data_IF_993809218524
#
_entry.id   IF_993809218524
#
_cell.length_a   1.000
_cell.length_b   1.000
_cell.length_c   1.000
_cell.angle_alpha   90.00
_cell.angle_beta   90.00
_cell.angle_gamma   90.00
#
_symmetry.space_group_name_H-M   'P 1'
#
loop_
_entity.id
_entity.type
_entity.pdbx_description
1 polymer ?
#
# COMPACT_ATOMS: atom_id res chain seq x y z
N UNK A 1 15.82 3.83 16.60
CA UNK A 1 16.08 5.42 16.08
C UNK A 1 14.81 5.50 14.80
N UNK A 2 14.64 6.92 14.76
CA UNK A 2 13.80 6.76 13.61
C UNK A 2 14.11 6.84 12.27
N UNK A 3 13.72 6.56 11.25
CA UNK A 3 14.84 6.23 9.94
C UNK A 3 14.85 7.90 9.82
N UNK A 4 15.54 8.05 8.73
CA UNK A 4 16.33 9.38 8.16
C UNK A 4 16.06 9.47 7.05
N UNK A 5 14.97 8.98 6.55
CA UNK A 5 14.63 9.32 4.81
C UNK A 5 12.87 9.38 5.01
N UNK A 6 12.60 9.90 3.97
CA UNK A 6 10.69 10.49 3.89
C UNK A 6 10.02 9.39 3.01
N UNK A 7 9.13 9.44 3.61
CA UNK A 7 8.36 7.73 3.15
C UNK A 7 7.77 8.32 1.61
N UNK A 8 8.13 9.81 1.02
CA UNK A 8 8.08 10.15 -0.26
C UNK A 8 8.79 9.62 -1.07
N UNK A 9 10.00 10.02 -0.84
CA UNK A 9 11.21 9.39 -1.46
C UNK A 9 11.91 8.09 -1.38
N UNK A 10 11.20 6.92 -0.51
CA UNK A 10 11.06 6.01 -0.05
C UNK A 10 10.29 4.89 -1.08
N UNK A 11 8.92 5.72 -1.58
CA UNK A 11 7.59 5.38 -2.02
C UNK A 11 8.15 5.82 -3.74
N UNK A 12 8.89 6.37 -3.89
CA UNK A 12 9.05 6.63 -5.24
C UNK A 12 10.49 5.88 -5.95
N UNK A 13 11.16 5.85 -5.12
CA UNK A 13 11.79 4.71 -5.10
C UNK A 13 11.96 3.25 -5.58
N UNK A 14 10.67 2.63 -4.63
CA UNK A 14 10.30 1.24 -4.96
C UNK A 14 9.02 1.44 -6.13
N UNK A 15 8.46 2.88 -6.62
CA UNK A 15 7.55 2.87 -7.43
C UNK A 15 8.25 2.81 -8.86
N UNK A 16 9.56 3.58 -8.98
CA UNK A 16 10.63 3.94 -10.36
C UNK A 16 11.33 2.26 -10.20
N UNK A 17 11.31 1.61 -9.12
CA UNK A 17 12.16 0.19 -9.62
C UNK A 17 10.99 -0.77 -10.31
N UNK A 18 9.94 -0.70 -9.40
CA UNK A 18 8.52 -1.62 -10.30
C UNK A 18 8.67 -1.35 -11.66
N UNK A 19 8.52 0.13 -11.96
CA UNK A 19 8.28 0.35 -12.59
C UNK A 19 9.52 0.07 -14.04
N UNK A 20 10.81 0.16 -13.60
CA UNK A 20 11.86 -0.33 -14.50
C UNK A 20 11.44 -1.96 -14.42
N UNK A 21 11.66 -2.59 -13.46
CA UNK A 21 11.78 -3.73 -13.64
C UNK A 21 10.74 -5.12 -14.29
N UNK A 22 9.82 -4.59 -14.66
CA UNK A 22 8.32 -5.29 -14.44
C UNK A 22 7.74 -4.94 -15.72
N UNK A 23 8.44 -3.63 -16.39
CA UNK A 23 7.32 -3.20 -17.62
C UNK A 23 5.95 -2.34 -16.78
N UNK A 24 6.06 -2.27 -15.62
CA UNK A 24 5.36 -2.14 -15.33
C UNK A 24 4.43 -0.23 -15.17
N UNK A 25 3.19 0.33 -15.92
CA UNK A 25 2.97 1.03 -15.42
C UNK A 25 2.29 1.78 -14.30
N UNK A 26 2.58 3.56 -14.28
CA UNK A 26 2.27 3.79 -12.86
C UNK A 26 0.94 4.50 -13.46
N UNK A 27 -0.06 4.22 -13.16
CA UNK A 27 -1.29 3.82 -13.90
C UNK A 27 -1.75 5.95 -14.41
N UNK A 28 -1.00 6.72 -13.15
CA UNK A 28 -1.23 8.32 -13.25
C UNK A 28 0.23 8.28 -12.65
N UNK A 29 0.32 9.87 -13.00
CA UNK A 29 1.67 10.77 -12.13
C UNK A 29 1.37 11.22 -11.24
N UNK A 30 2.17 10.96 -9.90
CA UNK A 30 1.72 11.45 -9.00
C UNK A 30 1.09 13.21 -8.64
N UNK A 31 0.26 12.98 -9.04
CA UNK A 31 -0.81 14.75 -9.14
C UNK A 31 -1.08 15.12 -7.64
N UNK A 32 -0.39 15.84 -7.26
CA UNK A 32 -0.69 16.88 -5.99
C UNK A 32 -2.35 17.67 -6.35
N UNK A 33 -3.31 17.25 -5.86
CA UNK A 33 -4.34 18.17 -5.85
C UNK A 33 -4.17 19.38 -5.44
N UNK A 34 -3.84 20.36 -6.55
CA UNK A 34 -4.43 22.02 -6.02
C UNK A 34 -5.84 21.85 -6.27
N UNK A 35 -6.95 22.88 -5.69
CA UNK A 35 -8.14 23.03 -5.42
C UNK A 35 -8.24 24.26 -7.60
N UNK A 36 -6.98 24.10 -7.76
CA UNK A 36 -7.11 25.06 -8.83
C UNK A 36 -7.27 24.26 -10.34
N UNK A 37 -6.87 23.36 -10.20
CA UNK A 37 -7.18 22.49 -11.87
C UNK A 37 -9.06 21.90 -11.46
N UNK A 38 -9.60 22.09 -10.72
CA UNK A 38 -10.95 21.52 -10.35
C UNK A 38 -11.67 22.08 -11.64
N UNK A 39 -11.35 23.24 -12.07
CA UNK A 39 -12.67 23.89 -13.17
C UNK A 39 -12.37 23.99 -14.61
N UNK A 40 -10.97 23.11 -15.09
CA UNK A 40 -10.95 23.61 -16.54
C UNK A 40 -11.72 22.21 -17.28
N UNK A 41 -12.46 22.36 -18.51
CA UNK A 41 -13.50 22.28 -19.40
C UNK A 41 -12.42 21.96 -20.20
N UNK A 42 -11.45 20.42 -20.01
CA UNK A 42 -10.76 19.88 -22.14
C UNK A 42 -10.01 18.68 -21.49
N UNK A 43 -9.90 17.94 -21.87
CA UNK A 43 -8.86 16.88 -21.01
C UNK A 43 -9.14 15.70 -21.62
N UNK A 44 -10.28 15.50 -22.55
CA UNK A 44 -11.04 14.17 -22.52
C UNK A 44 -10.07 13.21 -23.82
N UNK A 45 -9.55 12.89 -22.73
CA UNK A 45 -8.53 11.54 -23.79
C UNK A 45 -9.50 10.43 -23.86
N UNK A 46 -9.74 10.17 -25.56
CA UNK A 46 -10.37 9.26 -25.88
C UNK A 46 -9.52 8.40 -26.43
N UNK A 47 -8.69 7.62 -24.84
CA UNK A 47 -7.82 6.59 -25.27
C UNK A 47 -8.43 5.27 -25.34
N UNK A 48 -8.39 4.80 -26.43
CA UNK A 48 -9.00 2.97 -26.53
C UNK A 48 -8.10 2.55 -25.21
N UNK A 49 -8.36 2.10 -24.20
CA UNK A 49 -8.01 1.57 -22.70
C UNK A 49 -7.91 0.01 -22.97
N UNK A 50 -7.17 -0.93 -24.07
CA UNK A 50 -6.53 -2.02 -23.83
C UNK A 50 -5.96 -2.36 -22.72
N UNK A 51 -5.87 -2.07 -21.48
CA UNK A 51 -5.11 -2.35 -20.57
C UNK A 51 -4.93 -3.71 -20.08
N UNK A 52 -3.72 -4.58 -20.10
CA UNK A 52 -3.93 -5.73 -19.75
C UNK A 52 -2.67 -5.60 -18.15
N UNK A 53 -3.17 -5.68 -17.57
CA UNK A 53 -2.57 -5.78 -16.21
C UNK A 53 -2.78 -6.18 -14.93
N UNK A 54 -2.53 -5.87 -13.12
CA UNK A 54 -2.75 -6.40 -12.43
C UNK A 54 -2.76 -5.24 -11.41
N UNK A 55 -3.64 -4.79 -11.30
CA UNK A 55 -3.57 -3.54 -9.80
C UNK A 55 -3.04 -4.02 -8.68
N UNK A 56 -2.04 -3.37 -8.28
CA UNK A 56 -1.39 -3.44 -6.62
C UNK A 56 -1.74 -2.33 -5.84
N UNK A 57 -2.20 -2.30 -4.73
CA UNK A 57 -2.34 -1.53 -3.92
C UNK A 57 -0.73 -1.42 -3.34
N UNK A 58 -0.51 -0.38 -3.19
CA UNK A 58 1.06 -0.33 -1.86
C UNK A 58 0.87 0.59 -0.97
N UNK A 59 0.64 0.53 0.39
CA UNK A 59 0.91 1.14 1.36
C UNK A 59 2.32 1.43 2.11
N UNK A 60 3.08 2.40 1.20
CA UNK A 60 4.27 2.74 1.82
C UNK A 60 4.34 3.20 3.12
N UNK A 61 4.87 2.66 3.93
CA UNK A 61 5.75 2.66 5.07
C UNK A 61 7.02 2.81 5.39
N UNK A 62 7.54 3.34 6.61
CA UNK A 62 8.81 3.32 6.97
C UNK A 62 8.94 2.73 8.36
N UNK A 63 10.25 2.49 8.57
CA UNK A 63 10.70 1.42 10.00
C UNK A 63 11.83 2.37 11.03
N UNK A 64 11.27 2.14 11.73
CA UNK A 64 12.24 2.64 12.90
C UNK A 64 13.00 1.53 13.19
N UNK A 65 14.56 1.89 13.27
CA UNK A 65 15.46 1.16 13.37
C UNK A 65 16.38 0.52 14.91
N UNK A 66 15.79 -0.57 15.33
CA UNK A 66 16.39 -1.14 17.32
C UNK A 66 17.61 -1.54 16.67
N UNK A 67 18.50 -0.90 17.57
CA UNK A 67 19.97 -1.31 17.44
C UNK A 67 19.97 -2.09 19.08
N UNK A 68 18.90 -1.69 19.87
CA UNK A 68 19.21 -2.20 22.03
C UNK A 68 17.86 -3.23 22.08
N UNK A 69 18.57 -4.00 22.87
CA UNK A 69 17.94 -4.89 23.97
C UNK A 69 16.80 -4.34 24.74
N UNK A 70 16.56 -3.16 25.05
CA UNK A 70 15.61 -2.74 25.86
C UNK A 70 14.19 -2.69 25.72
N UNK A 71 13.93 -2.85 24.68
CA UNK A 71 12.41 -2.51 23.95
C UNK A 71 11.56 -4.42 23.99
N UNK A 72 10.47 -3.66 24.63
CA UNK A 72 10.02 -4.71 25.13
C UNK A 72 9.36 -6.42 23.92
N UNK A 73 9.54 -6.16 22.72
CA UNK A 73 9.47 -7.20 21.91
C UNK A 73 10.79 -7.79 21.64
N UNK A 74 12.08 -7.19 21.81
CA UNK A 74 12.92 -8.17 21.79
C UNK A 74 13.49 -8.81 23.21
N UNK A 75 12.76 -8.08 24.29
CA UNK A 75 12.93 -9.32 25.12
C UNK A 75 12.02 -10.12 25.43
N UNK A 76 10.72 -10.11 24.67
CA UNK A 76 9.53 -11.54 24.65
C UNK A 76 9.72 -11.55 23.34
N UNK A 77 10.07 -11.62 22.26
CA UNK A 77 10.72 -12.39 21.20
C UNK A 77 11.51 -12.89 20.74
N UNK A 78 12.99 -13.13 21.36
CA UNK A 78 14.63 -12.84 21.25
C UNK A 78 14.42 -12.93 19.46
N UNK A 79 14.07 -11.52 19.34
CA UNK A 79 14.53 -10.76 18.10
C UNK A 79 16.28 -10.55 17.82
N UNK A 80 16.87 -11.20 16.70
CA UNK A 80 18.23 -10.79 16.31
C UNK A 80 18.40 -9.13 16.02
N UNK A 81 19.51 -8.31 16.92
CA UNK A 81 19.83 -7.24 16.52
C UNK A 81 20.39 -6.96 15.23
N UNK A 82 20.06 -6.00 14.83
CA UNK A 82 19.52 -4.80 14.49
C UNK A 82 17.99 -5.53 13.56
N UNK A 83 17.01 -4.84 14.50
CA UNK A 83 15.45 -5.34 13.63
C UNK A 83 14.48 -4.06 13.38
N UNK A 84 13.58 -4.11 12.59
CA UNK A 84 12.88 -2.48 12.06
C UNK A 84 11.56 -2.79 12.81
N UNK A 85 10.47 -2.11 12.64
CA UNK A 85 9.31 -1.65 13.35
C UNK A 85 8.97 -0.71 12.45
N UNK A 86 7.73 -1.16 11.50
CA UNK A 86 6.86 -0.94 11.06
C UNK A 86 5.53 -0.13 11.83
N UNK A 87 5.01 0.97 11.91
CA UNK A 87 4.33 1.48 12.74
C UNK A 87 2.62 1.37 11.77
N UNK A 88 1.40 0.86 12.72
CA UNK A 88 0.03 0.59 12.03
C UNK A 88 -0.14 2.32 12.48
N UNK A 89 -1.81 2.29 11.92
CA UNK A 89 -2.23 3.58 12.18
C UNK A 89 -3.37 2.92 13.44
N UNK A 90 -3.48 3.45 14.61
CA UNK A 90 -4.39 3.11 15.98
C UNK A 90 -5.66 3.25 15.47
N UNK A 91 -6.52 2.01 15.70
CA UNK A 91 -7.73 2.27 15.52
C UNK A 91 -8.57 3.37 16.07
N UNK A 92 -8.12 4.15 16.84
CA UNK A 92 -8.52 5.31 18.06
C UNK A 92 -8.21 6.60 16.75
N UNK A 93 -7.62 6.51 15.61
CA UNK A 93 -7.39 7.39 14.89
C UNK A 93 -7.50 7.32 13.59
N UNK A 94 -7.57 5.94 13.13
CA UNK A 94 -8.46 5.46 11.36
C UNK A 94 -9.09 4.10 11.34
N UNK A 95 -10.09 4.06 10.50
CA UNK A 95 -9.98 2.70 10.34
C UNK A 95 -9.33 2.09 8.93
N UNK A 96 -8.59 2.88 8.71
CA UNK A 96 -7.38 2.87 7.00
C UNK A 96 -7.23 1.34 7.22
N UNK A 97 -6.63 0.53 8.37
CA UNK A 97 -6.07 -0.59 8.28
C UNK A 97 -7.27 -1.89 7.70
N UNK A 98 -8.72 -1.11 8.22
CA UNK A 98 -9.81 -1.89 8.70
C UNK A 98 -9.87 -2.17 7.08
N UNK A 99 -9.88 -0.46 5.90
CA UNK A 99 -10.22 -0.74 4.53
C UNK A 99 -9.30 -1.47 3.83
N UNK A 100 -8.06 -1.59 4.41
CA UNK A 100 -7.09 -2.11 3.48
C UNK A 100 -7.51 -3.91 3.48
N UNK A 101 -8.07 -4.54 4.86
CA UNK A 101 -8.10 -5.85 5.03
C UNK A 101 -9.29 -6.07 3.74
N UNK A 102 -10.17 -4.75 3.72
CA UNK A 102 -11.75 -5.53 3.06
C UNK A 102 -11.45 -5.40 1.61
N UNK A 103 -10.09 -4.19 1.25
CA UNK A 103 -9.78 -4.00 -0.39
C UNK A 103 -9.40 -5.54 -0.85
N UNK A 104 -8.66 -5.87 0.31
CA UNK A 104 -7.91 -7.53 -0.38
C UNK A 104 -8.82 -8.21 -0.50
N UNK A 105 -9.64 -8.26 0.92
CA UNK A 105 -10.83 -9.65 0.95
C UNK A 105 -11.65 -9.44 -0.67
N UNK A 106 -11.50 -8.53 -1.40
CA UNK A 106 -11.97 -8.20 -2.46
C UNK A 106 -11.24 -8.99 -3.89
N UNK A 107 -10.53 -9.68 -3.56
CA UNK A 107 -9.42 -10.14 -4.41
C UNK A 107 -8.19 -9.60 -5.00
N UNK A 108 -8.13 -8.36 -4.42
CA UNK A 108 -7.00 -6.74 -4.91
C UNK A 108 -6.23 -7.47 -4.09
N UNK A 109 -4.60 -7.17 -5.22
CA UNK A 109 -3.39 -6.91 -4.12
C UNK A 109 -3.18 -5.68 -2.98
N UNK A 110 -3.21 -6.33 -1.76
CA UNK A 110 -2.55 -5.16 -1.33
C UNK A 110 -1.42 -5.50 -0.28
N UNK A 111 -0.48 -4.81 0.02
CA UNK A 111 0.61 -4.45 0.68
C UNK A 111 0.88 -3.25 1.71
N UNK A 112 1.02 -3.70 2.75
CA UNK A 112 1.86 -2.66 3.52
C UNK A 112 3.32 -3.07 2.70
N UNK A 113 4.27 -2.07 2.36
CA UNK A 113 5.39 -2.31 2.25
C UNK A 113 6.67 -1.00 2.62
N UNK A 114 8.22 -2.05 3.79
CA UNK A 114 8.78 -0.68 4.42
C UNK A 114 10.07 -1.16 4.12
N UNK A 115 10.93 -0.70 4.44
CA UNK A 115 12.87 -0.61 3.95
C UNK A 115 13.06 -1.55 5.76
N UNK A 116 14.04 -2.35 4.61
CA UNK A 116 15.20 -2.65 5.95
C UNK A 116 16.22 -2.08 5.91
N UNK A 117 16.15 -0.60 5.60
CA UNK A 117 17.66 0.49 6.05
C UNK A 117 16.49 1.35 6.77
N UNK A 118 17.59 2.23 7.37
CA UNK A 118 16.71 3.30 7.57
C UNK A 118 18.09 4.66 7.62
N UNK A 119 18.70 4.70 6.47
CA UNK A 119 19.65 5.94 6.66
C UNK A 119 19.80 6.15 4.51
N UNK A 120 19.62 7.72 4.32
CA UNK A 120 19.91 8.36 2.90
C UNK A 120 20.82 7.34 2.39
N UNK A 121 22.29 7.44 2.30
CA UNK A 121 22.82 6.77 1.97
C UNK A 121 22.93 4.75 1.51
N UNK A 122 21.82 4.22 2.17
CA UNK A 122 21.38 3.46 2.16
C UNK A 122 20.53 3.36 1.01
N UNK A 123 19.45 4.50 1.29
CA UNK A 123 18.34 4.52 -0.02
C UNK A 123 19.08 4.63 -1.37
N UNK A 124 20.13 5.73 -1.39
CA UNK A 124 20.61 6.22 -2.84
C UNK A 124 21.31 4.65 -3.25
N UNK A 125 22.30 3.70 -2.46
CA UNK A 125 23.04 2.80 -2.73
C UNK A 125 21.75 1.99 -3.31
N UNK A 126 20.58 1.23 -2.73
CA UNK A 126 19.56 0.61 -3.05
C UNK A 126 18.98 0.82 -4.28
N UNK A 127 19.03 1.89 -4.37
CA UNK A 127 18.28 2.58 -5.50
C UNK A 127 18.97 2.53 -6.98
N UNK A 128 20.47 3.36 -6.82
CA UNK A 128 21.24 3.03 -7.96
C UNK A 128 21.17 1.36 -8.51
N UNK A 129 21.22 0.56 -7.78
CA UNK A 129 21.44 -1.04 -7.99
C UNK A 129 20.41 -1.56 -8.03
N UNK A 130 19.12 -1.00 -8.47
CA UNK A 130 17.58 -1.61 -8.47
C UNK A 130 17.19 -2.55 -7.53
N UNK A 131 17.12 -2.63 -6.04
CA UNK A 131 17.45 -3.74 -4.93
C UNK A 131 16.65 -2.63 -4.03
N UNK A 132 15.84 -1.52 -4.16
CA UNK A 132 14.90 -1.38 -3.20
C UNK A 132 13.87 -2.00 -2.39
N UNK A 133 13.32 -2.54 -3.58
CA UNK A 133 12.09 -3.41 -3.46
C UNK A 133 12.44 -5.03 -2.74
N UNK A 134 13.81 -5.47 -2.93
CA UNK A 134 14.48 -6.85 -2.68
C UNK A 134 15.15 -6.56 -0.99
N UNK A 135 15.28 -4.97 -0.52
CA UNK A 135 15.80 -4.77 0.72
C UNK A 135 14.53 -4.19 1.38
N UNK A 136 13.45 -4.20 1.11
CA UNK A 136 12.24 -4.08 1.89
C UNK A 136 11.37 -5.86 2.58
N UNK A 137 10.59 -5.03 3.19
CA UNK A 137 9.70 -6.00 4.07
C UNK A 137 8.49 -5.84 3.11
N UNK A 138 7.63 -6.96 3.02
CA UNK A 138 5.91 -6.87 2.55
C UNK A 138 5.08 -7.44 3.20
N UNK A 139 3.98 -6.94 3.84
CA UNK A 139 2.51 -7.98 4.51
C UNK A 139 1.61 -7.62 3.65
N UNK A 140 0.57 -8.87 3.33
CA UNK A 140 -0.07 -8.59 3.20
C UNK A 140 -1.25 -7.95 4.65
N UNK A 141 -2.12 -7.08 4.37
CA UNK A 141 -3.61 -6.63 5.57
C UNK A 141 -4.13 -8.08 6.06
N UNK A 142 -4.33 -9.32 5.86
CA UNK A 142 -4.39 -10.87 6.50
C UNK A 142 -3.77 -10.99 6.46
N UNK A 143 -2.23 -11.03 6.85
CA UNK A 143 -1.36 -11.94 7.38
C UNK A 143 -1.43 -11.10 8.67
N UNK A 144 -1.43 -9.54 9.02
CA UNK A 144 -2.07 -8.87 10.13
C UNK A 144 -2.93 -9.02 10.91
N UNK A 145 -3.86 -9.15 10.14
CA UNK A 145 -4.72 -9.58 10.71
C UNK A 145 -5.69 -7.97 11.36
N UNK A 146 -6.94 -8.46 11.67
CA UNK A 146 -7.52 -7.09 11.85
C UNK A 146 -7.35 -6.52 13.52
N UNK A 147 -6.91 -5.44 13.94
CA UNK A 147 -5.76 -4.53 15.08
C UNK A 147 -6.84 -4.90 16.19
N UNK A 148 -6.41 -5.76 17.04
CA UNK A 148 -7.50 -6.42 18.39
C UNK A 148 -8.43 -5.26 19.67
N UNK A 149 -7.38 -3.62 19.35
CA UNK A 149 -8.01 -2.96 20.22
C UNK A 149 -7.37 -1.23 19.81
N UNK A 150 -7.61 -0.45 20.17
CA UNK A 150 -7.32 0.93 19.83
C UNK A 150 -6.04 1.65 20.27
N UNK A 151 -5.06 0.59 20.61
CA UNK A 151 -3.84 1.33 21.10
C UNK A 151 -2.88 1.21 20.01
N UNK A 152 -1.57 1.68 20.17
CA UNK A 152 -0.99 1.50 19.25
C UNK A 152 -0.12 -0.07 18.92
N UNK A 153 -0.43 -0.53 17.47
CA UNK A 153 0.27 -2.05 17.27
C UNK A 153 1.64 -1.14 16.08
N UNK A 154 2.49 -2.37 16.40
CA UNK A 154 3.60 -2.08 15.38
C UNK A 154 4.03 -3.42 14.38
N UNK A 155 4.41 -3.49 13.18
CA UNK A 155 4.74 -4.84 12.97
C UNK A 155 6.29 -4.76 12.77
N UNK A 156 7.25 -5.75 13.66
CA UNK A 156 8.25 -6.13 13.72
C UNK A 156 8.61 -7.34 12.43
N UNK A 157 10.03 -7.24 12.35
CA UNK A 157 10.60 -8.06 11.20
C UNK A 157 12.57 -7.75 11.68
N UNK A 158 12.94 -8.85 11.16
CA UNK A 158 14.43 -9.02 11.59
C UNK A 158 14.65 -8.51 8.87
N UNK A 159 15.90 -8.32 9.40
CA UNK A 159 16.59 -7.69 8.32
C UNK A 159 16.17 -9.63 7.21
N UNK A 160 16.00 -9.27 5.95
CA UNK A 160 15.82 -11.30 5.32
C UNK A 160 14.97 -11.99 6.37
N UNK A 161 14.36 -11.98 7.42
CA UNK A 161 13.46 -13.04 7.63
C UNK A 161 12.37 -13.21 6.99
N UNK A 162 11.84 -14.52 6.44
CA UNK A 162 10.86 -14.62 6.24
C UNK A 162 9.43 -14.50 7.31
N UNK A 163 9.44 -13.68 8.09
CA UNK A 163 8.26 -13.46 8.90
C UNK A 163 8.79 -12.49 9.40
N UNK A 164 7.48 -11.67 10.32
CA UNK A 164 7.53 -10.70 11.16
C UNK A 164 6.42 -11.36 12.39
N UNK A 165 6.51 -9.97 13.35
CA UNK A 165 5.21 -10.04 14.73
C UNK A 165 4.72 -8.86 14.70
N UNK A 166 3.15 -9.17 14.86
CA UNK A 166 2.43 -8.19 14.66
C UNK A 166 2.55 -7.89 16.51
N UNK A 167 2.78 -6.46 16.75
CA UNK A 167 2.96 -6.76 18.18
C UNK A 167 1.65 -6.08 18.61
N UNK A 168 1.01 -6.24 19.42
CA UNK A 168 -0.20 -6.20 20.38
C UNK A 168 0.59 -5.99 21.92
N UNK A 169 -0.73 -6.07 22.62
CA UNK A 169 -0.46 -7.45 24.17
C UNK A 169 -0.23 -8.87 23.58
N UNK A 170 -1.02 -8.97 22.70
CA UNK A 170 -0.57 -10.66 22.26
C UNK A 170 0.43 -10.62 21.12
N UNK A 171 1.43 -11.01 21.07
CA UNK A 171 2.34 -10.77 19.76
C UNK A 171 1.62 -11.87 18.74
N UNK A 172 1.48 -11.63 17.40
CA UNK A 172 1.37 -12.24 16.55
C UNK A 172 2.43 -12.71 15.35
N UNK A 173 2.48 -13.88 15.22
CA UNK A 173 3.60 -13.99 14.18
C UNK A 173 2.93 -14.38 12.73
N UNK A 174 4.03 -13.53 11.69
CA UNK A 174 3.68 -13.18 10.43
C UNK A 174 3.92 -13.58 9.68
N UNK A 175 3.39 -13.97 8.30
CA UNK A 175 4.23 -14.81 7.01
C UNK A 175 4.49 -13.15 6.71
N UNK A 176 5.50 -13.07 5.83
CA UNK A 176 6.37 -11.86 5.04
C UNK A 176 6.05 -12.30 3.68
N UNK A 177 5.32 -11.74 3.19
CA UNK A 177 5.22 -11.89 1.61
C UNK A 177 6.62 -11.33 0.85
N UNK A 178 7.38 -11.64 0.08
CA UNK A 178 8.24 -11.42 -1.20
C UNK A 178 7.49 -10.45 -2.34
N UNK A 179 7.58 -9.22 -2.19
CA UNK A 179 7.08 -8.25 -3.23
C UNK A 179 6.97 -9.19 -4.63
N UNK A 180 8.59 -9.14 -4.80
CA UNK A 180 8.74 -10.12 -6.53
C UNK A 180 8.36 -11.17 -6.79
N UNK A 181 8.34 -12.11 -6.00
CA UNK A 181 7.38 -13.09 -6.51
C UNK A 181 5.98 -13.48 -6.20
N UNK A 182 5.43 -12.71 -4.87
CA UNK A 182 4.01 -11.97 -5.40
C UNK A 182 3.39 -11.72 -6.76
N UNK A 183 4.28 -10.76 -7.03
CA UNK A 183 4.04 -9.59 -8.53
C UNK A 183 4.03 -11.31 -9.40
N UNK A 184 4.98 -11.38 -9.50
CA UNK A 184 4.88 -12.70 -10.41
C UNK A 184 4.27 -14.02 -10.64
N UNK A 185 3.51 -14.30 -9.23
CA UNK A 185 2.55 -15.41 -9.04
C UNK A 185 1.63 -14.58 -9.95
N UNK A 186 0.83 -13.45 -9.00
CA UNK A 186 0.09 -12.93 -9.98
C UNK A 186 0.10 -12.89 -11.03
N UNK A 187 1.01 -12.58 -12.00
CA UNK A 187 1.18 -12.03 -13.29
C UNK A 187 1.51 -13.62 -13.92
N UNK A 188 1.39 -14.90 -13.51
CA UNK A 188 1.39 -16.01 -13.62
C UNK A 188 -0.19 -16.72 -13.75
N UNK A 189 -0.98 -16.05 -12.75
CA UNK A 189 -2.34 -16.52 -12.35
C UNK A 189 -3.51 -15.92 -13.09
N UNK A 190 -3.07 -14.40 -13.12
CA UNK A 190 -4.00 -13.50 -13.70
C UNK A 190 -3.13 -13.04 -15.33
N UNK A 191 -2.86 -13.71 -15.87
CA UNK A 191 -2.21 -13.65 -17.38
C UNK A 191 -2.91 -12.43 -18.30
N UNK A 192 -2.74 -11.34 -17.71
CA UNK A 192 -3.49 -10.05 -18.37
C UNK A 192 -4.87 -9.76 -17.82
N UNK A 193 -5.01 -10.08 -16.86
CA UNK A 193 -6.75 -9.30 -16.39
C UNK A 193 -6.90 -8.33 -17.53
N UNK A 194 -7.80 -8.03 -17.66
CA UNK A 194 -8.51 -7.13 -18.59
C UNK A 194 -8.83 -6.27 -17.88
N UNK A 195 -7.86 -4.90 -17.83
CA UNK A 195 -8.22 -3.71 -17.26
C UNK A 195 -8.53 -2.64 -18.40
N UNK A 196 -9.03 -3.24 -19.62
CA UNK A 196 -10.07 -2.57 -20.09
C UNK A 196 -11.19 -1.16 -19.29
N UNK A 197 -11.98 -1.02 -19.85
CA UNK A 197 -12.77 0.31 -19.71
C UNK A 197 -13.50 -0.71 -18.38
N UNK A 198 -14.34 -1.92 -18.87
CA UNK A 198 -15.43 -2.55 -17.51
C UNK A 198 -14.35 -3.23 -16.38
N UNK A 199 -12.90 -3.28 -16.67
CA UNK A 199 -12.39 -3.91 -15.17
C UNK A 199 -11.73 -2.96 -14.31
N UNK A 200 -11.65 -1.68 -14.82
CA UNK A 200 -11.26 -0.52 -14.39
C UNK A 200 -12.90 -0.07 -13.52
N UNK A 201 -13.65 -0.12 -14.22
CA UNK A 201 -15.42 0.77 -13.54
C UNK A 201 -15.71 -0.72 -12.43
N UNK A 202 -15.43 -1.86 -12.97
CA UNK A 202 -15.33 -2.87 -11.75
C UNK A 202 -14.43 -2.53 -10.51
N UNK A 203 -13.32 -2.71 -10.73
CA UNK A 203 -12.54 -1.77 -9.59
C UNK A 203 -12.84 -0.45 -8.60
N UNK A 204 -12.97 0.21 -9.46
CA UNK A 204 -13.53 1.70 -8.68
C UNK A 204 -14.63 1.42 -7.73
N UNK A 205 -15.94 0.39 -8.63
CA UNK A 205 -16.72 0.24 -7.95
C UNK A 205 -16.53 -0.83 -6.50
N UNK A 206 -16.01 -1.72 -6.56
CA UNK A 206 -15.30 -1.99 -5.35
C UNK A 206 -14.55 -1.23 -4.40
N UNK A 207 -13.78 -0.42 -4.88
CA UNK A 207 -13.17 0.27 -4.03
C UNK A 207 -14.18 1.67 -3.19
N UNK A 208 -15.57 1.80 -4.07
CA UNK A 208 -16.40 2.62 -3.64
C UNK A 208 -17.25 1.44 -2.27
N UNK A 209 -17.53 0.58 -3.05
CA UNK A 209 -18.29 -0.49 -1.73
C UNK A 209 -17.92 -0.86 -0.87
N UNK A 210 -16.54 -0.57 -0.81
CA UNK A 210 -15.69 -0.77 0.50
C UNK A 210 -16.10 0.59 1.65
N UNK A 211 -15.71 1.89 0.80
CA UNK A 211 -15.96 2.78 1.52
C UNK A 211 -17.10 3.05 2.06
N UNK A 212 -17.94 3.01 1.05
CA UNK A 212 -19.74 3.07 1.78
C UNK A 212 -19.58 1.95 2.76
N UNK A 213 -19.51 0.87 3.25
CA UNK A 213 -19.85 -0.24 3.70
C UNK A 213 -19.00 0.13 5.10
N UNK A 214 -17.78 0.99 5.06
CA UNK A 214 -17.03 1.41 6.40
C UNK A 214 -17.47 2.89 6.66
N UNK A 215 -18.12 3.09 5.88
CA UNK A 215 -18.51 4.81 6.48
C UNK A 215 -20.08 4.61 6.71
N UNK A 216 -20.94 3.58 6.43
CA UNK A 216 -22.10 3.52 7.35
C UNK A 216 -21.80 2.54 8.86
N UNK A 217 -20.61 1.56 8.79
CA UNK A 217 -20.13 0.99 10.05
C UNK A 217 -19.85 1.78 10.68
N UNK A 218 -18.98 2.95 10.25
CA UNK A 218 -18.23 4.20 10.92
C UNK A 218 -19.37 5.45 11.32
N UNK A 219 -20.85 5.43 11.17
CA UNK A 219 -21.69 6.61 11.39
C UNK A 219 -21.01 7.91 10.63
N UNK A 220 -19.90 7.96 9.45
CA UNK A 220 -20.16 9.21 8.91
C UNK A 220 -20.86 9.53 7.78
N UNK A 221 -22.03 8.99 7.89
CA UNK A 221 -22.97 9.45 7.11
C UNK A 221 -22.85 9.11 5.35
N UNK A 222 -23.15 9.88 4.54
CA UNK A 222 -22.71 9.45 3.05
C UNK A 222 -22.26 9.97 2.17
N UNK A 223 -21.34 11.06 3.57
CA UNK A 223 -20.89 12.59 2.70
C UNK A 223 -19.33 11.46 1.67
N UNK A 224 -18.69 10.73 2.66
CA UNK A 224 -16.99 10.38 2.07
C UNK A 224 -17.65 9.31 0.81
N UNK A 225 -18.96 8.48 0.92
CA UNK A 225 -19.38 7.57 -0.07
C UNK A 225 -19.91 8.66 -1.61
N UNK A 226 -20.68 9.73 -1.29
CA UNK A 226 -21.00 10.55 -2.47
C UNK A 226 -19.97 10.98 -3.12
N UNK A 227 -19.13 11.50 -2.21
CA UNK A 227 -17.73 12.09 -2.76
C UNK A 227 -16.53 10.87 -3.80
N UNK A 228 -16.97 9.71 -3.06
CA UNK A 228 -16.21 8.09 -3.81
C UNK A 228 -17.17 8.25 -4.94
N UNK A 229 -18.25 8.07 -4.89
CA UNK A 229 -19.25 8.14 -5.94
C UNK A 229 -18.92 8.84 -7.21
N UNK A 230 -18.74 10.39 -6.30
CA UNK A 230 -18.34 11.24 -7.64
C UNK A 230 -17.36 11.32 -8.61
N UNK A 231 -16.08 10.58 -7.61
CA UNK A 231 -15.12 10.67 -8.10
C UNK A 231 -15.24 9.45 -9.30
N UNK A 232 -15.41 8.33 -9.06
CA UNK A 232 -15.94 7.00 -9.71
C UNK A 232 -16.69 7.57 -11.26
N UNK A 233 -17.72 8.45 -10.94
CA UNK A 233 -18.29 8.86 -12.25
C UNK A 233 -17.46 9.71 -13.11
N UNK A 234 -16.05 10.53 -12.64
CA UNK A 234 -15.40 11.07 -13.80
C UNK A 234 -14.97 10.12 -15.49
N UNK A 235 -14.62 10.75 -16.06
CA UNK A 235 -14.41 10.18 -17.69
C UNK A 235 -13.16 9.56 -17.61
N UNK A 236 -12.05 9.62 -16.63
CA UNK A 236 -10.75 9.08 -16.34
C UNK A 236 -11.15 8.42 -15.63
N UNK A 237 -11.38 6.69 -15.88
CA UNK A 237 -11.25 5.68 -14.51
C UNK A 237 -10.43 5.25 -13.94
N UNK A 238 -8.90 5.34 -14.60
CA UNK A 238 -7.45 5.23 -14.43
C UNK A 238 -7.12 6.34 -13.07
N UNK A 239 -7.48 7.84 -13.50
CA UNK A 239 -7.45 8.44 -12.39
C UNK A 239 -7.96 8.91 -11.02
N UNK A 240 -9.59 7.98 -11.80
CA UNK A 240 -10.34 7.64 -10.50
C UNK A 240 -9.90 6.55 -9.58
N UNK A 241 -9.29 5.99 -10.42
CA UNK A 241 -8.90 4.51 -9.18
C UNK A 241 -7.62 4.80 -8.69
N UNK A 242 -7.30 5.54 -9.29
CA UNK A 242 -5.81 6.43 -8.48
C UNK A 242 -6.01 7.05 -7.39
N UNK A 243 -6.87 8.09 -7.21
CA UNK A 243 -7.55 9.05 -6.16
C UNK A 243 -7.99 8.63 -5.48
N UNK A 244 -9.39 7.52 -5.73
CA UNK A 244 -9.79 6.72 -4.50
C UNK A 244 -8.43 6.34 -3.69
N UNK A 245 -7.58 5.35 -4.23
CA UNK A 245 -6.40 4.38 -3.60
C UNK A 245 -5.78 5.50 -2.83
N UNK A 246 -5.18 6.73 -2.78
CA UNK A 246 -4.62 7.73 -2.23
C UNK A 246 -5.62 8.20 -1.12
N UNK A 247 -6.82 8.43 -1.60
CA UNK A 247 -7.46 9.65 -0.90
C UNK A 247 -8.27 8.44 0.48
N UNK A 248 -8.33 7.72 0.22
CA UNK A 248 -9.42 6.83 1.23
C UNK A 248 -8.47 5.51 1.83
N UNK A 249 -7.94 4.74 0.57
CA UNK A 249 -6.97 3.31 0.78
C UNK A 249 -5.65 3.82 1.72
N UNK A 250 -5.06 5.33 1.18
CA UNK A 250 -3.30 5.68 1.48
C UNK A 250 -2.55 5.35 1.35
N UNK A 251 -2.93 5.14 -0.30
CA UNK A 251 -2.03 3.73 -1.18
C UNK A 251 -1.76 4.50 -2.62
N UNK A 252 -0.64 4.03 -3.16
CA UNK A 252 -0.03 3.94 -4.26
C UNK A 252 -0.66 2.75 -4.98
N UNK A 253 -1.81 2.63 -6.45
CA UNK A 253 -1.96 2.63 -7.30
C UNK A 253 -0.98 1.99 -8.37
N UNK A 254 -0.53 0.61 -8.46
CA UNK A 254 0.06 0.68 -9.62
C UNK A 254 0.13 -0.77 -10.56
N UNK A 255 -0.15 -0.58 -11.48
CA UNK A 255 -0.72 -1.65 -12.28
C UNK A 255 0.56 -2.27 -12.68
N UNK A 256 0.61 -3.60 -12.66
CA UNK A 256 1.71 -4.62 -13.27
C UNK A 256 1.35 -5.68 -14.69
N UNK A 257 2.58 -5.58 -15.77
CA UNK A 257 2.42 -5.98 -16.90
C UNK A 257 2.75 -7.65 -16.86
#
# INVERSE_FOLDING_TARGET
MKPDISEFSYGYAVTEELVANHKSRVVAAPTFPSLYEEGKKGGGYDVKIPFKGIPVFLQFKLSDYLSRKSAKEHISLSLKLPYYRMHLRPLRHSQQHQLLLDLEATGEAVYYIAPEFHLPKELNRYYLARNVVKNSAAFAPSAIGSLPDPDDHYVVFEKGSTYGYRCSEEPKKLERTSLTSALETLRNRDRGRDLGEEGLSALTRKMVDVIRRRSGEAGLGSGPTADAEAIAQRRNLIESAAYLARTYFSCELVIVE
#
